data_IF_795852860416
#
_entry.id   IF_795852860416
#
_cell.length_a   1.000
_cell.length_b   1.000
_cell.length_c   1.000
_cell.angle_alpha   90.00
_cell.angle_beta   90.00
_cell.angle_gamma   90.00
#
_symmetry.space_group_name_H-M   'P 1'
#
loop_
_entity.id
_entity.type
_entity.pdbx_description
1 polymer ?
#
# COMPACT_ATOMS: atom_id res chain seq x y z
N UNK A 1 -10.28 33.84 -20.44
CA UNK A 1 -10.02 33.44 -18.71
C UNK A 1 -11.36 34.53 -18.78
N UNK A 2 -11.81 35.41 -19.71
CA UNK A 2 -12.99 36.46 -18.67
C UNK A 2 -14.31 35.63 -18.87
N UNK A 3 -14.71 34.64 -19.70
CA UNK A 3 -15.88 34.11 -19.77
C UNK A 3 -15.86 32.68 -18.75
N UNK A 4 -17.16 32.83 -17.74
CA UNK A 4 -17.43 31.87 -16.50
C UNK A 4 -17.32 30.23 -16.62
N UNK A 5 -17.63 30.37 -18.18
CA UNK A 5 -17.92 29.19 -18.41
C UNK A 5 -16.66 28.59 -19.79
N UNK A 6 -15.89 29.27 -20.11
CA UNK A 6 -14.96 28.42 -20.76
C UNK A 6 -13.64 28.46 -19.29
N UNK A 7 -13.66 29.01 -18.42
CA UNK A 7 -13.22 28.39 -17.01
C UNK A 7 -13.61 27.40 -16.52
N UNK A 8 -14.75 27.15 -16.60
CA UNK A 8 -15.10 25.94 -15.79
C UNK A 8 -14.91 24.68 -16.72
N UNK A 9 -14.95 24.84 -18.38
CA UNK A 9 -15.08 23.76 -19.14
C UNK A 9 -13.44 23.52 -19.10
N UNK A 10 -12.39 24.75 -18.53
CA UNK A 10 -11.02 24.24 -18.73
C UNK A 10 -10.69 23.35 -17.38
N UNK A 11 -11.43 24.13 -16.00
CA UNK A 11 -11.16 23.12 -15.16
C UNK A 11 -11.33 21.76 -14.85
N UNK A 12 -12.30 21.43 -15.35
CA UNK A 12 -12.77 20.11 -15.62
C UNK A 12 -12.12 19.14 -16.48
N UNK A 13 -11.51 19.61 -17.70
CA UNK A 13 -10.20 19.18 -18.50
C UNK A 13 -9.33 18.85 -17.69
N UNK A 14 -8.87 19.85 -17.12
CA UNK A 14 -7.79 19.42 -16.59
C UNK A 14 -7.70 18.84 -15.23
N UNK A 15 -9.25 18.47 -14.07
CA UNK A 15 -9.31 17.65 -13.26
C UNK A 15 -9.18 16.17 -13.90
N UNK A 16 -9.80 15.93 -15.72
CA UNK A 16 -9.81 14.60 -16.16
C UNK A 16 -8.18 14.46 -16.24
N UNK A 17 -7.60 15.34 -17.12
CA UNK A 17 -6.16 14.66 -17.06
C UNK A 17 -5.34 14.63 -15.77
N UNK A 18 -5.43 15.25 -14.93
CA UNK A 18 -5.03 14.99 -13.27
C UNK A 18 -5.35 13.35 -13.20
N UNK A 19 -6.79 12.95 -12.97
CA UNK A 19 -7.23 12.24 -12.64
C UNK A 19 -6.79 11.01 -13.45
N UNK A 20 -6.31 10.78 -14.42
CA UNK A 20 -5.81 9.44 -15.51
C UNK A 20 -3.81 9.09 -15.12
N UNK A 21 -3.72 10.86 -14.49
CA UNK A 21 -2.01 10.72 -14.16
C UNK A 21 -1.81 10.21 -12.98
N UNK A 22 -3.11 10.38 -11.85
CA UNK A 22 -3.02 10.06 -10.52
C UNK A 22 -3.84 8.67 -10.74
N UNK A 23 -4.44 8.04 -11.20
CA UNK A 23 -4.52 6.46 -11.76
C UNK A 23 -3.22 5.60 -11.93
N UNK A 24 -2.52 6.10 -12.79
CA UNK A 24 -1.38 5.34 -13.01
C UNK A 24 -0.45 5.63 -12.12
N UNK A 25 -0.03 6.90 -11.21
CA UNK A 25 0.85 7.08 -10.18
C UNK A 25 0.05 5.75 -8.89
N UNK A 26 -1.22 5.84 -8.53
CA UNK A 26 -1.69 4.57 -7.64
C UNK A 26 -1.27 3.37 -7.69
N UNK A 27 -1.71 3.06 -9.16
CA UNK A 27 -1.34 1.70 -9.78
C UNK A 27 0.48 1.14 -9.04
N UNK A 28 1.39 2.26 -9.11
CA UNK A 28 2.78 1.88 -8.66
C UNK A 28 2.62 2.05 -6.88
N UNK A 29 2.25 2.81 -6.74
CA UNK A 29 2.10 3.15 -4.85
C UNK A 29 1.45 1.53 -4.24
N UNK A 30 0.28 1.41 -4.92
CA UNK A 30 -0.48 0.24 -4.32
C UNK A 30 0.70 -1.19 -4.35
N UNK A 31 1.22 -1.46 -5.32
CA UNK A 31 2.25 -2.14 -5.73
C UNK A 31 3.52 -2.15 -4.72
N UNK A 32 3.78 -1.09 -4.34
CA UNK A 32 5.11 -0.70 -3.75
C UNK A 32 4.54 -1.09 -2.02
N UNK A 33 3.84 -0.21 -1.60
CA UNK A 33 3.04 -0.80 -0.23
C UNK A 33 2.74 -1.83 -0.03
N UNK A 34 1.85 -3.00 -1.03
CA UNK A 34 2.04 -4.41 -0.87
C UNK A 34 3.03 -5.34 -0.55
N UNK A 35 3.89 -4.62 -1.33
CA UNK A 35 5.56 -5.43 -0.91
C UNK A 35 5.97 -4.87 -0.31
N UNK A 36 6.16 -3.48 0.16
CA UNK A 36 6.61 -3.03 1.70
C UNK A 36 6.21 -3.92 2.85
N UNK A 37 4.70 -4.21 3.08
CA UNK A 37 3.96 -4.65 3.89
C UNK A 37 4.62 -6.32 3.91
N UNK A 38 4.89 -6.47 2.89
CA UNK A 38 4.81 -8.41 2.94
C UNK A 38 6.59 -8.39 3.24
N UNK A 39 7.63 -7.70 2.64
CA UNK A 39 8.88 -7.95 2.74
C UNK A 39 9.02 -7.57 4.92
N UNK A 40 8.43 -6.59 5.15
CA UNK A 40 8.43 -6.18 6.33
C UNK A 40 8.15 -7.18 7.59
N UNK A 41 6.77 -7.83 6.98
CA UNK A 41 6.06 -8.77 7.66
C UNK A 41 7.20 -10.16 7.86
N UNK A 42 7.85 -10.75 7.02
CA UNK A 42 8.58 -11.45 7.08
C UNK A 42 9.98 -11.25 7.66
N UNK A 43 10.45 -9.87 7.64
CA UNK A 43 11.59 -9.72 8.59
C UNK A 43 11.35 -9.57 9.72
N UNK A 44 10.15 -9.36 10.32
CA UNK A 44 9.74 -8.81 11.76
C UNK A 44 9.69 -10.66 12.34
N UNK A 45 8.90 -11.13 11.53
CA UNK A 45 8.44 -12.81 11.86
C UNK A 45 10.30 -13.29 12.29
N UNK A 46 10.97 -13.59 11.09
CA UNK A 46 12.59 -13.60 11.41
C UNK A 46 13.24 -13.05 12.50
N UNK A 47 12.99 -12.04 13.25
CA UNK A 47 13.79 -10.86 13.91
C UNK A 47 13.13 -11.91 15.22
N UNK A 48 11.52 -12.07 15.02
CA UNK A 48 10.99 -12.05 16.76
C UNK A 48 11.52 -13.87 16.63
N UNK A 49 11.27 -14.69 15.72
CA UNK A 49 11.85 -15.97 15.93
C UNK A 49 13.54 -16.68 16.77
N UNK A 50 14.19 -15.48 16.01
CA UNK A 50 15.61 -15.02 16.83
C UNK A 50 15.50 -14.78 17.64
N UNK A 51 14.64 -13.96 18.65
CA UNK A 51 15.00 -13.31 19.50
C UNK A 51 14.56 -14.37 20.53
N UNK A 52 13.61 -15.04 20.24
CA UNK A 52 12.47 -16.07 21.02
C UNK A 52 13.65 -17.19 21.90
N UNK A 53 14.80 -17.45 20.72
CA UNK A 53 15.61 -18.32 21.08
C UNK A 53 17.00 -17.07 22.04
N UNK A 54 17.50 -16.21 21.71
CA UNK A 54 18.25 -16.08 22.15
C UNK A 54 18.48 -14.32 23.00
N UNK A 55 17.13 -13.97 23.41
CA UNK A 55 16.46 -13.26 24.39
C UNK A 55 14.90 -13.23 24.65
N UNK A 56 14.48 -14.12 24.77
CA UNK A 56 12.66 -14.36 25.19
C UNK A 56 11.98 -13.51 25.53
N UNK A 57 12.51 -12.61 26.27
CA UNK A 57 11.54 -11.43 26.91
C UNK A 57 11.56 -10.04 25.64
N UNK A 58 13.05 -10.29 25.16
CA UNK A 58 12.91 -8.99 24.04
C UNK A 58 11.89 -9.83 22.82
N UNK A 59 11.95 -10.85 22.72
CA UNK A 59 10.76 -11.67 21.51
C UNK A 59 9.44 -11.83 21.72
N UNK A 60 9.67 -11.73 23.45
CA UNK A 60 7.70 -11.31 23.55
C UNK A 60 7.25 -10.37 23.21
N UNK A 61 8.30 -9.19 23.83
CA UNK A 61 7.77 -7.95 23.45
C UNK A 61 7.57 -7.29 22.05
N UNK A 62 8.58 -7.57 21.15
CA UNK A 62 8.56 -7.62 19.95
C UNK A 62 7.00 -8.08 19.43
N UNK A 63 7.21 -9.09 20.00
CA UNK A 63 5.84 -10.12 19.35
C UNK A 63 3.89 -9.65 19.39
N UNK A 64 4.28 -9.08 20.88
CA UNK A 64 3.28 -8.20 21.18
C UNK A 64 3.12 -6.95 20.50
N UNK A 65 3.92 -6.42 20.02
CA UNK A 65 3.88 -5.20 19.42
C UNK A 65 3.81 -5.50 17.75
N UNK A 66 4.26 -6.16 16.84
CA UNK A 66 3.84 -7.08 16.12
C UNK A 66 2.38 -7.47 16.07
N UNK A 67 1.91 -8.18 16.74
CA UNK A 67 0.23 -8.08 16.23
C UNK A 67 -0.17 -7.14 16.51
N UNK A 68 -0.07 -6.05 16.82
CA UNK A 68 -1.41 -4.73 16.59
C UNK A 68 -0.74 -4.19 15.15
N UNK A 69 0.32 -4.15 14.86
CA UNK A 69 1.23 -3.72 13.21
C UNK A 69 0.39 -4.47 12.29
N UNK A 70 0.28 -6.03 12.52
CA UNK A 70 -0.18 -6.92 11.46
C UNK A 70 -1.91 -6.79 11.50
N UNK A 71 -2.31 -6.48 12.71
CA UNK A 71 -4.03 -6.36 12.20
C UNK A 71 -4.27 -5.35 11.16
N UNK A 72 -3.64 -4.22 11.68
CA UNK A 72 -3.83 -2.93 10.70
C UNK A 72 -2.81 -3.29 9.32
N UNK A 73 -2.16 -3.71 9.27
CA UNK A 73 -1.38 -4.11 8.01
C UNK A 73 -2.58 -5.20 6.92
N UNK A 74 -3.40 -6.02 8.06
CA UNK A 74 -4.15 -6.88 7.36
C UNK A 74 -4.98 -6.03 6.88
N UNK A 75 -6.10 -5.02 7.30
CA UNK A 75 -6.79 -4.32 6.84
C UNK A 75 -6.38 -3.18 5.58
N UNK A 76 -5.06 -2.77 5.40
CA UNK A 76 -4.49 -2.63 4.43
C UNK A 76 -4.24 -3.14 3.05
N UNK A 77 -3.63 -4.73 3.57
CA UNK A 77 -3.79 -6.04 2.35
C UNK A 77 -5.23 -6.10 1.69
N UNK A 78 -6.60 -6.34 2.91
CA UNK A 78 -7.78 -6.10 2.19
C UNK A 78 -7.75 -5.04 1.67
N UNK A 79 -7.53 -3.91 1.62
CA UNK A 79 -8.02 -2.67 0.70
C UNK A 79 -7.18 -3.23 -0.30
N UNK A 80 -5.92 -3.00 -0.30
CA UNK A 80 -5.20 -3.52 -1.53
C UNK A 80 -5.93 -4.24 -2.30
N UNK A 81 -5.82 -5.92 -2.16
CA UNK A 81 -6.56 -6.90 -2.57
C UNK A 81 -7.90 -6.23 -3.68
N UNK A 82 -8.47 -5.49 -2.92
CA UNK A 82 -9.66 -4.74 -3.24
C UNK A 82 -10.06 -4.22 -4.74
N UNK A 83 -7.92 -3.13 -4.44
CA UNK A 83 -8.57 -2.11 -5.27
C UNK A 83 -7.91 -2.96 -6.61
N UNK A 84 -7.14 -3.91 -6.83
CA UNK A 84 -6.81 -5.29 -7.61
C UNK A 84 -7.90 -5.48 -8.16
N UNK A 85 -8.66 -5.86 -7.61
CA UNK A 85 -9.70 -6.79 -7.82
C UNK A 85 -11.09 -5.66 -8.88
N UNK A 86 -10.86 -4.30 -9.14
CA UNK A 86 -11.84 -3.05 -9.23
C UNK A 86 -11.96 -3.77 -10.92
N UNK A 87 -13.06 -3.72 -11.16
CA UNK A 87 -13.05 -3.41 -13.12
C UNK A 87 -12.53 -2.31 -13.49
N UNK A 88 -11.32 -2.48 -14.56
CA UNK A 88 -10.80 -1.05 -15.06
C UNK A 88 -9.52 -0.97 -14.64
N UNK A 89 -8.75 -2.10 -13.46
CA UNK A 89 -7.30 -1.91 -12.77
C UNK A 89 -6.22 -2.03 -13.91
N UNK A 90 -5.80 -1.59 -13.45
CA UNK A 90 -4.10 -1.38 -15.32
C UNK A 90 -2.82 -1.66 -14.24
N UNK A 91 -2.86 -1.85 -12.90
CA UNK A 91 -1.58 -1.70 -12.47
C UNK A 91 -0.96 -3.44 -12.12
N UNK A 92 0.00 -3.49 -12.02
CA UNK A 92 0.86 -4.76 -11.43
C UNK A 92 -0.13 -5.24 -9.90
N UNK A 93 -0.66 -6.82 -9.84
CA UNK A 93 -1.33 -7.66 -8.64
C UNK A 93 -0.61 -7.83 -7.70
N UNK A 94 -0.45 -8.29 -6.79
CA UNK A 94 0.20 -8.85 -5.64
C UNK A 94 1.86 -7.84 -5.09
N UNK A 95 2.40 -9.13 -4.46
CA UNK A 95 3.56 -8.63 -4.24
C UNK A 95 4.26 -8.66 -5.15
N UNK A 96 5.46 -7.38 -5.87
CA UNK A 96 6.44 -7.66 -5.72
C UNK A 96 7.97 -8.19 -5.57
N UNK A 97 8.76 -7.93 -5.91
CA UNK A 97 10.19 -8.64 -5.50
C UNK A 97 11.13 -7.52 -5.41
N UNK A 98 11.28 -7.09 -4.63
CA UNK A 98 12.78 -6.61 -4.25
C UNK A 98 14.11 -7.12 -4.30
N UNK A 99 14.82 -7.00 -6.03
CA UNK A 99 15.84 -7.32 -5.96
C UNK A 99 17.10 -5.75 -5.74
#
# INVERSE_FOLDING_TARGET
>A
WSKPGHREATTKFFKLCRAHKEITRLNVEVHRLHTAIHDEERHMLTVIQKLQVSDPHLGCELQCQHRSRAAINAMHCYRLNHIESLTGFSGVRGVGVRT
#
